data_IF_197116044926
#
_entry.id   IF_197116044926
#
_cell.length_a   1.000
_cell.length_b   1.000
_cell.length_c   1.000
_cell.angle_alpha   90.00
_cell.angle_beta   90.00
_cell.angle_gamma   90.00
#
_symmetry.space_group_name_H-M   'P 1'
#
loop_
_entity.id
_entity.type
_entity.pdbx_description
1 polymer ?
#
# COMPACT_ATOMS: atom_id res chain seq x y z
N UNK A 1 1.23 15.12 5.66
CA UNK A 1 1.14 15.26 6.76
C UNK A 1 2.84 14.67 7.27
N UNK A 2 3.40 14.89 8.53
CA UNK A 2 4.67 14.01 8.97
C UNK A 2 3.74 12.83 10.11
N UNK A 3 4.41 11.81 9.82
CA UNK A 3 4.33 11.13 9.91
C UNK A 3 4.92 9.72 10.98
N UNK A 4 4.92 9.10 11.68
CA UNK A 4 5.90 8.82 12.92
C UNK A 4 5.06 7.10 13.24
N UNK A 5 5.99 6.50 14.34
CA UNK A 5 5.42 5.61 14.71
C UNK A 5 4.31 5.41 15.41
N UNK A 6 3.06 4.47 15.42
CA UNK A 6 1.59 4.87 15.69
C UNK A 6 1.15 5.63 15.22
N UNK A 7 1.44 6.71 14.13
CA UNK A 7 0.67 7.26 13.20
C UNK A 7 -0.63 6.38 12.31
N UNK A 8 -1.75 6.68 12.52
CA UNK A 8 -3.03 6.17 11.68
C UNK A 8 -3.55 6.99 10.31
N UNK A 9 -3.71 6.97 9.39
CA UNK A 9 -4.20 7.56 8.13
C UNK A 9 -5.30 7.08 7.25
N UNK A 10 -6.71 7.93 7.25
CA UNK A 10 -7.51 7.52 6.33
C UNK A 10 -7.27 8.18 5.11
N UNK A 11 -7.56 7.28 3.71
CA UNK A 11 -7.79 7.94 2.62
C UNK A 11 -8.80 7.65 2.27
N UNK A 12 -10.05 8.98 1.91
CA UNK A 12 -11.39 8.81 1.69
C UNK A 12 -11.27 8.37 0.42
N UNK A 13 -12.48 7.52 -0.35
CA UNK A 13 -12.01 6.94 -1.60
C UNK A 13 -12.46 8.22 -2.90
N UNK A 14 -11.19 7.98 -3.83
CA UNK A 14 -10.94 9.64 -4.66
C UNK A 14 -9.99 10.25 -4.60
N UNK A 15 -9.59 10.25 -3.19
CA UNK A 15 -8.63 11.37 -2.32
C UNK A 15 -7.13 10.97 -2.97
N UNK A 16 -6.69 11.92 -3.91
CA UNK A 16 -4.61 11.66 -4.20
C UNK A 16 -4.04 11.80 -2.92
N UNK A 17 -3.27 10.72 -3.24
CA UNK A 17 -2.01 10.42 -1.87
C UNK A 17 -1.20 10.15 -2.32
N UNK A 18 -0.09 10.49 -1.30
CA UNK A 18 1.50 9.71 -1.76
C UNK A 18 2.10 9.56 -0.19
N UNK A 19 2.89 8.70 -0.28
CA UNK A 19 3.28 8.15 0.94
C UNK A 19 4.50 7.92 0.66
N UNK A 20 5.85 8.87 1.32
CA UNK A 20 6.98 9.19 1.21
C UNK A 20 8.12 8.79 2.25
N UNK A 21 8.70 7.71 2.10
CA UNK A 21 10.04 7.45 3.50
C UNK A 21 10.98 8.84 3.48
N UNK A 22 11.00 9.86 4.40
CA UNK A 22 11.52 10.96 4.53
C UNK A 22 12.94 10.69 5.14
N UNK A 23 13.04 9.47 5.76
CA UNK A 23 14.30 9.39 6.81
C UNK A 23 15.57 8.71 5.61
N UNK A 24 16.68 9.33 5.73
CA UNK A 24 17.91 9.12 4.99
C UNK A 24 18.49 7.32 5.67
N UNK A 25 18.19 7.10 7.01
CA UNK A 25 18.83 5.67 7.38
C UNK A 25 17.78 4.49 7.76
N UNK A 26 16.28 4.91 8.10
CA UNK A 26 15.25 4.20 8.47
C UNK A 26 14.40 3.86 7.67
N UNK A 27 14.12 2.12 7.73
CA UNK A 27 12.44 1.68 6.87
C UNK A 27 11.61 2.03 7.36
N UNK A 28 10.67 2.83 6.26
CA UNK A 28 8.91 2.69 6.63
C UNK A 28 8.90 1.67 6.76
N UNK A 29 7.77 1.03 7.76
CA UNK A 29 7.27 0.08 7.73
C UNK A 29 5.88 0.35 8.03
N UNK A 30 4.79 -0.05 7.54
CA UNK A 30 3.59 0.16 7.07
C UNK A 30 2.84 -1.07 6.80
N UNK A 31 1.17 -0.83 6.98
CA UNK A 31 0.58 -2.11 6.38
C UNK A 31 -0.82 -1.22 5.92
N UNK A 32 -1.29 -1.52 4.72
CA UNK A 32 -2.75 -1.23 4.42
C UNK A 32 -3.24 -1.25 4.66
N UNK A 33 -4.92 -1.35 4.75
CA UNK A 33 -5.97 -1.72 4.44
C UNK A 33 -7.06 -1.30 3.74
N UNK A 34 -7.12 -2.07 2.22
CA UNK A 34 -8.24 -1.40 1.49
C UNK A 34 -9.40 -1.57 1.53
N UNK A 35 -10.25 -1.10 1.63
CA UNK A 35 -11.73 -1.04 1.15
C UNK A 35 -12.86 -0.11 -0.05
N UNK A 36 -12.71 -1.07 -0.75
CA UNK A 36 -13.16 -2.07 -1.22
C UNK A 36 -11.64 -2.87 -1.99
N UNK A 37 -11.42 -4.68 -1.61
CA UNK A 37 -10.31 -5.34 -2.20
C UNK A 37 -9.59 -4.55 -3.21
N UNK A 38 -8.58 -4.11 -3.38
CA UNK A 38 -7.18 -3.60 -4.37
C UNK A 38 -6.66 -4.42 -4.84
N UNK A 39 -6.35 -5.41 -4.60
CA UNK A 39 -5.14 -6.96 -4.73
C UNK A 39 -5.52 -7.81 -4.87
N UNK A 40 -5.09 -8.63 -5.89
CA UNK A 40 -5.29 -9.86 -5.40
C UNK A 40 -4.63 -10.68 -4.08
N UNK A 41 -4.99 -11.68 -3.82
CA UNK A 41 -4.38 -11.98 -2.72
C UNK A 41 -2.99 -13.15 -3.07
N UNK A 42 -2.30 -13.03 -2.46
CA UNK A 42 -1.36 -13.91 -2.17
C UNK A 42 0.36 -13.51 -3.26
N UNK A 43 -0.43 -11.96 -3.75
CA UNK A 43 1.04 -11.55 -4.34
C UNK A 43 1.97 -10.60 -3.38
N UNK A 44 3.13 -11.04 -3.56
CA UNK A 44 4.10 -10.26 -3.38
C UNK A 44 4.84 -9.64 -4.03
N UNK A 45 5.55 -8.32 -3.81
CA UNK A 45 6.35 -7.87 -4.54
C UNK A 45 7.51 -6.78 -4.15
N UNK A 46 8.40 -7.33 -3.74
CA UNK A 46 9.82 -7.21 -2.97
C UNK A 46 10.30 -5.54 -3.28
N UNK A 47 10.05 -5.29 -4.58
CA UNK A 47 10.52 -3.99 -5.18
C UNK A 47 9.85 -2.29 -5.46
N UNK A 48 9.57 -1.79 -5.62
CA UNK A 48 9.45 -1.14 -6.02
C UNK A 48 8.51 -0.96 -7.88
N UNK A 49 10.02 -1.09 -8.46
CA UNK A 49 9.82 -1.64 -10.37
C UNK A 49 8.97 -2.70 -10.26
N UNK A 50 9.16 -3.75 -9.27
CA UNK A 50 8.53 -4.95 -9.59
C UNK A 50 7.06 -4.75 -9.34
N UNK A 51 6.65 -3.83 -8.67
CA UNK A 51 5.18 -3.07 -8.08
C UNK A 51 4.07 -2.43 -9.24
N UNK A 52 4.98 -1.36 -9.99
CA UNK A 52 5.04 -0.58 -10.76
C UNK A 52 4.57 -1.51 -12.74
N UNK A 53 5.36 -2.64 -12.43
CA UNK A 53 5.09 -3.17 -13.75
C UNK A 53 4.66 -4.58 -13.78
N UNK A 54 3.58 -5.08 -12.59
CA UNK A 54 2.83 -5.82 -12.22
C UNK A 54 1.43 -4.95 -11.81
N UNK A 55 0.78 -4.58 -12.31
CA UNK A 55 -0.46 -4.07 -12.31
C UNK A 55 -1.43 -4.91 -10.70
N UNK A 56 -2.20 -4.16 -10.03
CA UNK A 56 -2.77 -4.86 -8.77
C UNK A 56 -3.78 -5.67 -8.89
N UNK A 57 -4.25 -5.89 -10.15
CA UNK A 57 -5.82 -6.44 -10.33
C UNK A 57 -6.47 -7.20 -9.47
N UNK A 58 -7.30 -6.93 -8.70
CA UNK A 58 -8.37 -8.14 -8.05
C UNK A 58 -9.45 -8.83 -9.15
N UNK A 59 -9.25 -10.25 -8.94
CA UNK A 59 -9.91 -10.95 -9.97
C UNK A 59 -11.21 -10.96 -9.47
N UNK A 60 -12.03 -10.47 -8.51
CA UNK A 60 -13.39 -10.91 -7.96
C UNK A 60 -13.46 -12.14 -7.43
N UNK A 61 -12.28 -13.02 -7.19
CA UNK A 61 -12.89 -13.81 -6.40
C UNK A 61 -11.62 -13.99 -4.92
N UNK A 62 -12.65 -14.15 -4.18
CA UNK A 62 -11.50 -14.12 -2.74
C UNK A 62 -11.13 -15.76 -2.15
N UNK A 63 -10.19 -16.12 -1.49
CA UNK A 63 -9.80 -17.32 -1.41
C UNK A 63 -10.35 -18.21 0.23
N UNK A 64 -10.86 -17.45 0.54
CA UNK A 64 -11.70 -17.92 1.72
C UNK A 64 -13.94 -17.84 0.84
#
# INVERSE_FOLDING_TARGET
YILENGSAIIVPAGAQHNIINTSGAEDLKLYTIYSPVHHKDGIVRTTKEEAEANGPEFDGITTE
#
